data_IF_712238339681
#
_entry.id   IF_712238339681
#
_cell.length_a   1.000
_cell.length_b   1.000
_cell.length_c   1.000
_cell.angle_alpha   90.00
_cell.angle_beta   90.00
_cell.angle_gamma   90.00
#
_symmetry.space_group_name_H-M   'P 1'
#
loop_
_entity.id
_entity.type
_entity.pdbx_description
1 polymer ?
#
# COMPACT_ATOMS: atom_id res chain seq x y z
N UNK A 1 16.46 26.16 -9.41
CA UNK A 1 15.57 27.07 -10.74
C UNK A 1 14.92 26.53 -10.37
N UNK A 2 13.23 27.34 -10.01
CA UNK A 2 11.78 26.99 -10.35
C UNK A 2 10.97 26.57 -10.98
N UNK A 3 12.10 26.65 -12.00
CA UNK A 3 11.34 26.30 -13.36
C UNK A 3 11.57 25.46 -13.67
N UNK A 4 12.28 24.45 -12.72
CA UNK A 4 12.76 23.26 -13.45
C UNK A 4 11.28 21.80 -13.29
N UNK A 5 11.32 21.66 -14.21
CA UNK A 5 10.41 20.35 -14.34
C UNK A 5 11.27 19.01 -14.03
N UNK A 6 10.51 18.57 -13.03
CA UNK A 6 11.05 17.30 -12.05
C UNK A 6 10.54 16.03 -12.63
N UNK A 7 11.66 15.09 -13.16
CA UNK A 7 10.74 13.88 -13.33
C UNK A 7 11.13 12.85 -12.00
N UNK A 8 10.35 11.32 -12.24
CA UNK A 8 10.26 10.79 -11.15
C UNK A 8 12.41 10.51 -10.56
N UNK A 9 12.94 10.68 -11.07
CA UNK A 9 14.51 10.42 -10.41
C UNK A 9 14.98 11.50 -10.14
N UNK A 10 14.15 12.99 -10.37
CA UNK A 10 14.16 13.75 -9.93
C UNK A 10 13.97 14.38 -8.21
N UNK A 11 12.73 13.21 -7.95
CA UNK A 11 12.06 13.02 -7.27
C UNK A 11 12.30 11.96 -6.06
N UNK A 12 12.72 10.54 -6.75
CA UNK A 12 12.98 9.84 -5.74
C UNK A 12 14.13 8.92 -6.62
N UNK A 13 15.64 9.79 -6.04
CA UNK A 13 16.97 9.07 -6.53
C UNK A 13 18.08 8.06 -6.03
N UNK A 14 16.98 7.50 -5.47
CA UNK A 14 17.82 6.17 -5.29
C UNK A 14 17.03 4.86 -5.63
N UNK A 15 17.75 4.00 -5.72
CA UNK A 15 16.86 2.29 -6.54
C UNK A 15 16.53 1.46 -5.34
N UNK A 16 17.12 1.67 -3.84
CA UNK A 16 16.70 1.05 -2.83
C UNK A 16 15.37 1.57 -1.95
N UNK A 17 13.97 1.44 -3.27
CA UNK A 17 12.92 2.48 -2.96
C UNK A 17 11.90 1.14 -2.55
N UNK A 18 10.94 1.38 -1.63
CA UNK A 18 9.73 0.70 -1.56
C UNK A 18 8.32 1.92 -1.56
N UNK A 19 7.59 1.27 -1.90
CA UNK A 19 6.19 1.59 -2.14
C UNK A 19 4.97 0.61 -1.52
N UNK A 20 4.16 1.12 -0.84
CA UNK A 20 2.76 0.30 -0.20
C UNK A 20 1.57 1.78 -0.40
N UNK A 21 0.61 1.12 -0.73
CA UNK A 21 -0.59 1.39 -0.69
C UNK A 21 -1.81 0.12 0.30
N UNK A 22 -2.76 0.99 0.78
CA UNK A 22 -3.42 0.02 1.70
C UNK A 22 -4.91 0.51 0.88
N UNK A 23 -6.11 0.05 0.32
CA UNK A 23 -7.22 0.58 -0.14
C UNK A 23 -8.10 0.98 1.41
N UNK A 24 -8.75 2.17 1.74
CA UNK A 24 -9.33 2.80 2.46
C UNK A 24 -10.99 2.21 1.96
N UNK A 25 -11.22 3.00 0.52
CA UNK A 25 -12.15 2.92 0.12
C UNK A 25 -12.23 1.77 -0.84
N UNK A 26 -13.44 1.60 -1.95
CA UNK A 26 -13.43 0.60 -3.08
C UNK A 26 -12.61 1.50 -3.95
N UNK A 27 -11.33 1.07 -4.65
CA UNK A 27 -11.05 2.01 -6.09
C UNK A 27 -10.45 0.56 -6.96
N UNK A 28 -10.32 0.65 -8.05
CA UNK A 28 -10.03 0.17 -9.37
C UNK A 28 -9.08 -0.94 -8.94
N UNK A 29 -7.99 -0.50 -7.82
CA UNK A 29 -6.55 -1.62 -8.02
C UNK A 29 -6.63 -1.85 -6.57
N UNK A 30 -7.39 -1.61 -5.73
CA UNK A 30 -7.38 -2.29 -4.62
C UNK A 30 -9.06 -1.49 -3.93
N UNK A 31 -9.25 -2.92 -2.88
CA UNK A 31 -10.53 -2.90 -2.14
C UNK A 31 -10.10 -2.34 -0.48
N UNK A 32 -11.40 -1.22 -0.61
CA UNK A 32 -11.77 -0.92 0.48
C UNK A 32 -11.25 -1.92 1.88
N UNK A 33 -11.47 -0.60 3.04
CA UNK A 33 -11.36 -2.22 4.34
C UNK A 33 -12.94 -2.68 4.02
N UNK A 34 -12.60 -4.08 4.81
CA UNK A 34 -13.99 -4.56 4.75
C UNK A 34 -14.24 -4.88 6.40
N UNK A 35 -15.37 -4.78 6.96
CA UNK A 35 -15.64 -5.08 8.58
C UNK A 35 -16.17 -5.68 8.31
N UNK A 36 -16.02 -7.53 9.10
CA UNK A 36 -16.83 -8.35 9.48
C UNK A 36 -17.47 -8.46 10.82
N UNK A 37 -18.48 -9.36 10.91
CA UNK A 37 -18.58 -9.59 12.24
C UNK A 37 -17.63 -10.31 13.06
N UNK A 38 -17.83 -10.58 14.58
CA UNK A 38 -16.02 -10.94 15.56
C UNK A 38 -15.64 -10.22 15.53
N UNK A 39 -15.49 -8.86 15.37
CA UNK A 39 -14.23 -7.98 15.31
C UNK A 39 -13.19 -8.35 14.31
N UNK A 40 -13.32 -8.25 12.79
CA UNK A 40 -12.44 -9.06 12.08
C UNK A 40 -12.67 -7.68 11.20
N UNK A 41 -10.92 -7.35 10.35
CA UNK A 41 -11.42 -6.47 9.35
C UNK A 41 -10.90 -7.05 8.37
N UNK A 42 -10.64 -6.77 7.02
CA UNK A 42 -10.07 -7.36 5.47
C UNK A 42 -9.73 -6.05 5.25
N UNK A 43 -8.29 -6.14 4.75
CA UNK A 43 -7.63 -4.86 3.81
C UNK A 43 -7.28 -5.60 2.78
N UNK A 44 -6.95 -4.88 1.98
CA UNK A 44 -6.08 -5.24 0.49
C UNK A 44 -5.21 -3.89 0.32
N UNK A 45 -3.77 -4.79 0.01
CA UNK A 45 -2.59 -3.91 0.18
C UNK A 45 -1.78 -4.17 -1.61
N UNK A 46 -0.89 -3.43 -1.89
CA UNK A 46 -0.30 -3.70 -2.45
C UNK A 46 1.20 -2.89 -1.69
N UNK A 47 2.04 -3.37 -1.69
CA UNK A 47 3.59 -3.72 -1.39
C UNK A 47 4.62 -3.83 -2.06
N UNK A 48 5.54 -2.79 -3.12
CA UNK A 48 6.55 -3.20 -4.12
C UNK A 48 8.11 -2.77 -3.67
N UNK A 49 9.20 -3.16 -4.23
CA UNK A 49 10.05 -2.72 -4.18
C UNK A 49 11.33 -2.49 -5.72
N UNK A 50 11.41 -1.65 -5.88
CA UNK A 50 12.22 -0.70 -6.55
C UNK A 50 13.63 -1.96 -7.35
N UNK A 51 14.13 -2.09 -6.33
CA UNK A 51 15.39 -2.98 -6.64
C UNK A 51 15.32 -4.00 -6.91
N UNK A 52 14.41 -5.34 -6.77
CA UNK A 52 13.97 -6.56 -7.25
C UNK A 52 12.79 -6.05 -8.29
N UNK A 53 12.13 -5.47 -8.42
CA UNK A 53 10.90 -5.02 -9.06
C UNK A 53 9.76 -6.34 -8.84
N UNK A 54 10.09 -6.67 -7.55
CA UNK A 54 9.11 -7.27 -6.88
C UNK A 54 7.31 -6.39 -6.65
N UNK A 55 6.22 -6.87 -7.38
CA UNK A 55 4.49 -6.66 -6.60
C UNK A 55 4.36 -7.35 -5.66
N UNK A 56 4.03 -7.29 -4.55
CA UNK A 56 3.03 -8.27 -3.87
C UNK A 56 1.88 -7.49 -3.60
N UNK A 57 0.81 -8.47 -3.80
CA UNK A 57 -0.82 -8.21 -3.53
C UNK A 57 -0.84 -8.79 -2.13
N UNK A 58 -1.01 -8.19 -0.93
CA UNK A 58 -1.46 -8.86 0.59
C UNK A 58 -3.06 -8.47 0.63
N UNK A 59 -3.50 -10.09 0.97
CA UNK A 59 -4.86 -9.79 1.76
C UNK A 59 -4.69 -10.42 3.07
N UNK A 60 -5.14 -9.51 4.02
CA UNK A 60 -5.18 -9.38 5.58
C UNK A 60 -6.51 -9.45 6.16
N UNK A 61 -6.52 -10.67 6.94
CA UNK A 61 -7.87 -10.87 7.92
C UNK A 61 -7.31 -10.15 8.71
N UNK A 62 -7.48 -9.19 9.76
CA UNK A 62 -7.27 -8.90 10.76
C UNK A 62 -8.28 -9.52 12.33
N UNK A 63 -7.68 -9.28 13.01
CA UNK A 63 -7.81 -10.06 14.37
C UNK A 63 -8.18 -8.65 15.21
N UNK A 64 -9.49 -7.80 15.32
CA UNK A 64 -9.22 -6.59 16.23
C UNK A 64 -9.66 -6.99 17.69
N UNK A 65 -9.91 -8.54 18.15
CA UNK A 65 -10.16 -8.85 20.01
C UNK A 65 -9.06 -8.96 20.05
N UNK A 66 -7.45 -8.29 19.89
CA UNK A 66 -6.41 -8.60 20.81
C UNK A 66 -6.14 -7.63 21.85
N UNK A 67 -7.14 -7.62 22.62
CA UNK A 67 -7.37 -6.67 24.31
C UNK A 67 -8.71 -5.94 23.96
N UNK A 68 -9.26 -6.19 25.37
CA UNK A 68 -8.77 -6.74 26.61
C UNK A 68 -9.33 -7.98 26.91
#
# INVERSE_FOLDING_TARGET
DLSKVMYMDDIVTDDEVYFAATGVSDGDLLKGVVYYKKDRAKTQSVVMRAKTGTIRFVNTIHNLNLGE
#
